data_IF_500014748429
#
_entry.id   IF_500014748429
#
_cell.length_a   1.000
_cell.length_b   1.000
_cell.length_c   1.000
_cell.angle_alpha   90.00
_cell.angle_beta   90.00
_cell.angle_gamma   90.00
#
_symmetry.space_group_name_H-M   'P 1'
#
loop_
_entity.id
_entity.type
_entity.pdbx_description
1 polymer ?
#
# COMPACT_ATOMS: atom_id res chain seq x y z
N UNK A 1 -8.24 5.62 -19.78
CA UNK A 1 -8.40 4.23 -19.48
C UNK A 1 -9.57 3.93 -18.43
N UNK A 2 -10.62 2.93 -18.09
CA UNK A 2 -11.27 2.35 -17.09
C UNK A 2 -11.14 1.08 -16.09
N UNK A 3 -10.89 1.04 -14.89
CA UNK A 3 -10.69 0.11 -14.25
C UNK A 3 -12.04 -0.04 -13.58
N UNK A 4 -12.00 -1.27 -13.60
CA UNK A 4 -13.13 -2.00 -12.45
C UNK A 4 -12.25 -2.74 -11.42
N UNK A 5 -12.94 -2.45 -10.06
CA UNK A 5 -12.23 -2.62 -8.83
C UNK A 5 -12.96 -3.04 -7.51
N UNK A 6 -13.02 -4.31 -6.75
CA UNK A 6 -13.99 -4.16 -5.67
C UNK A 6 -13.01 -5.15 -4.66
N UNK A 7 -13.36 -5.63 -3.64
CA UNK A 7 -13.21 -7.04 -2.39
C UNK A 7 -15.06 -7.48 -2.06
N UNK A 8 -14.42 -8.62 -1.54
CA UNK A 8 -15.49 -9.43 -0.98
C UNK A 8 -14.92 -9.63 0.45
N UNK A 9 -14.71 -9.52 1.89
CA UNK A 9 -14.32 -9.93 3.04
C UNK A 9 -15.71 -10.46 3.96
N UNK A 10 -14.79 -11.60 4.29
CA UNK A 10 -15.63 -12.28 4.96
C UNK A 10 -15.15 -12.16 6.31
N UNK A 11 -15.84 -12.12 7.44
CA UNK A 11 -15.24 -12.00 9.22
C UNK A 11 -16.05 -12.89 9.65
N UNK A 12 -16.09 -13.67 10.37
CA UNK A 12 -16.21 -14.50 11.94
C UNK A 12 -16.39 -14.15 13.14
N UNK A 13 -16.87 -13.46 13.96
CA UNK A 13 -17.24 -12.64 15.16
C UNK A 13 -17.77 -13.57 16.51
N UNK A 14 -17.22 -13.87 17.52
CA UNK A 14 -17.95 -14.25 17.99
C UNK A 14 -18.78 -13.31 18.96
N UNK A 15 -18.63 -12.31 18.92
CA UNK A 15 -19.45 -11.43 20.16
C UNK A 15 -19.08 -10.07 19.09
N UNK A 16 -20.50 -9.10 19.67
CA UNK A 16 -20.00 -7.33 18.75
C UNK A 16 -19.14 -6.83 18.79
N UNK A 17 -18.10 -6.62 18.15
CA UNK A 17 -16.69 -6.73 17.69
C UNK A 17 -16.34 -5.22 17.13
N UNK A 18 -16.30 -4.18 17.77
CA UNK A 18 -15.98 -2.88 17.19
C UNK A 18 -14.74 -3.16 16.36
N UNK A 19 -15.04 -2.58 14.94
CA UNK A 19 -13.61 -2.81 13.76
C UNK A 19 -13.31 -1.37 13.22
N UNK A 20 -11.98 -0.93 12.76
CA UNK A 20 -11.51 0.15 12.23
C UNK A 20 -11.73 -0.43 10.62
N UNK A 21 -12.02 0.22 9.65
CA UNK A 21 -11.66 -0.13 8.39
C UNK A 21 -10.80 0.78 7.37
N UNK A 22 -9.85 0.30 6.83
CA UNK A 22 -9.20 1.54 5.62
C UNK A 22 -9.33 0.59 4.43
N UNK A 23 -10.80 0.96 3.91
CA UNK A 23 -11.25 0.04 3.05
C UNK A 23 -11.77 0.95 1.63
N UNK A 24 -11.49 2.24 1.92
CA UNK A 24 -12.24 3.47 0.73
C UNK A 24 -10.96 3.59 0.20
N UNK A 25 -11.25 3.87 -0.86
CA UNK A 25 -9.94 5.08 -1.88
C UNK A 25 -9.20 5.74 -0.91
N UNK A 26 -8.32 6.42 -1.01
CA UNK A 26 -7.80 7.35 -0.93
C UNK A 26 -9.00 8.83 -1.18
N UNK A 27 -8.49 9.39 -0.54
CA UNK A 27 -9.57 10.84 -0.90
C UNK A 27 -8.31 11.27 -2.08
N UNK A 28 -7.59 11.50 -2.25
CA UNK A 28 -6.57 12.37 -3.58
C UNK A 28 -7.14 11.45 -4.80
N UNK A 29 -7.72 9.92 -5.05
CA UNK A 29 -8.61 9.50 -5.71
C UNK A 29 -9.92 9.48 -6.28
N UNK A 30 -10.55 10.29 -5.65
CA UNK A 30 -11.93 10.80 -5.03
C UNK A 30 -12.64 11.27 -6.77
N UNK A 31 -11.69 11.89 -6.90
CA UNK A 31 -12.28 12.74 -8.14
C UNK A 31 -12.27 11.78 -9.57
N UNK A 32 -11.22 10.74 -9.60
CA UNK A 32 -11.29 9.42 -10.48
C UNK A 32 -12.22 8.74 -10.42
N UNK A 33 -13.24 8.53 -9.60
CA UNK A 33 -14.10 7.90 -9.57
C UNK A 33 -15.65 7.98 -10.56
N UNK A 34 -16.08 7.08 -11.70
CA UNK A 34 -16.66 6.45 -12.47
C UNK A 34 -18.32 6.21 -11.87
N UNK A 35 -17.76 5.88 -11.16
CA UNK A 35 -19.18 5.26 -9.97
C UNK A 35 -18.79 5.43 -8.66
N UNK A 36 -19.84 4.99 -7.86
CA UNK A 36 -19.26 5.47 -6.35
C UNK A 36 -18.91 4.70 -5.74
N UNK A 37 -18.18 4.82 -4.97
CA UNK A 37 -17.49 3.23 -3.68
C UNK A 37 -18.48 3.36 -2.45
N UNK A 38 -19.22 2.94 -2.90
CA UNK A 38 -20.46 2.62 -1.19
C UNK A 38 -19.57 0.61 -0.85
N UNK A 39 -19.31 1.02 0.76
CA UNK A 39 -18.97 -0.27 1.89
C UNK A 39 -20.43 -0.57 1.64
N UNK A 40 -21.06 -1.84 1.20
CA UNK A 40 -22.10 -2.92 0.91
C UNK A 40 -21.85 -4.03 2.65
N UNK A 41 -22.89 -4.03 2.98
CA UNK A 41 -23.01 -4.86 4.40
C UNK A 41 -24.17 -6.14 4.42
N UNK A 42 -23.67 -7.33 4.27
CA UNK A 42 -24.71 -8.73 4.29
C UNK A 42 -25.64 -8.36 5.21
N UNK A 43 -25.65 -7.48 6.51
CA UNK A 43 -26.27 -7.63 7.64
C UNK A 43 -26.69 -5.50 8.09
N UNK A 44 -27.49 -5.31 8.46
CA UNK A 44 -27.60 -4.03 9.02
C UNK A 44 -26.49 -3.78 9.89
N UNK A 45 -25.68 -2.64 9.28
CA UNK A 45 -24.68 -2.37 10.05
C UNK A 45 -24.44 -0.84 9.39
N UNK A 46 -24.26 0.00 10.91
CA UNK A 46 -23.84 0.86 11.09
C UNK A 46 -22.39 1.82 10.69
N UNK A 47 -22.22 2.02 9.85
CA UNK A 47 -20.86 2.50 9.75
C UNK A 47 -20.63 3.70 9.63
N UNK A 48 -19.27 4.61 10.63
CA UNK A 48 -19.06 5.87 10.69
C UNK A 48 -18.06 6.29 9.92
N UNK A 49 -18.23 7.00 9.02
CA UNK A 49 -16.51 7.39 8.12
C UNK A 49 -16.05 8.83 9.26
N UNK A 50 -14.76 8.71 9.04
CA UNK A 50 -13.97 10.07 9.21
C UNK A 50 -12.79 9.54 8.69
N UNK A 51 -11.99 10.76 8.49
CA UNK A 51 -10.16 10.67 7.91
C UNK A 51 -9.10 10.90 9.29
N UNK A 52 -8.67 10.13 9.28
CA UNK A 52 -7.64 9.82 10.33
C UNK A 52 -6.37 10.49 10.20
N UNK A 53 -5.37 10.59 10.63
CA UNK A 53 -4.36 11.95 10.89
C UNK A 53 -3.08 11.73 10.07
N UNK A 54 -3.29 10.75 8.62
CA UNK A 54 -2.25 10.51 7.54
C UNK A 54 -3.25 11.03 6.46
N UNK A 55 -4.43 11.41 6.76
CA UNK A 55 -5.56 11.80 5.33
C UNK A 55 -6.41 10.40 4.93
N UNK A 56 -6.36 9.17 5.42
CA UNK A 56 -6.87 8.88 5.07
C UNK A 56 -8.66 8.14 5.31
N UNK A 57 -9.01 7.96 4.21
CA UNK A 57 -10.77 7.83 4.40
C UNK A 57 -11.42 6.13 5.64
N UNK A 58 -11.32 6.62 6.54
CA UNK A 58 -11.43 5.28 7.47
C UNK A 58 -12.91 4.87 7.74
N UNK A 59 -13.56 3.86 7.92
CA UNK A 59 -14.94 3.94 8.51
C UNK A 59 -15.00 2.98 9.99
N UNK A 60 -15.78 3.29 10.74
CA UNK A 60 -16.06 2.64 12.16
C UNK A 60 -17.42 1.72 12.24
N UNK A 61 -17.39 0.14 12.25
CA UNK A 61 -18.56 -0.21 12.82
C UNK A 61 -18.24 -1.37 13.94
N UNK A 62 -19.72 -1.55 14.00
CA UNK A 62 -20.08 -2.74 15.25
C UNK A 62 -19.80 -4.38 14.34
N UNK A 63 -18.99 -5.17 14.42
CA UNK A 63 -19.64 -6.37 13.41
C UNK A 63 -20.45 -7.04 14.42
N UNK A 64 -21.30 -7.63 14.39
CA UNK A 64 -22.48 -8.69 14.84
C UNK A 64 -22.07 -10.27 15.35
N UNK A 65 -22.20 -10.39 15.94
CA UNK A 65 -21.89 -12.05 16.33
C UNK A 65 -22.23 -12.41 14.66
N UNK A 66 -21.28 -13.73 14.57
CA UNK A 66 -21.81 -14.82 13.12
C UNK A 66 -20.89 -14.09 12.29
N UNK A 67 -21.52 -14.32 10.93
CA UNK A 67 -20.57 -14.01 10.17
C UNK A 67 -21.43 -12.66 9.16
N UNK A 68 -19.84 -11.74 8.86
CA UNK A 68 -20.35 -10.49 8.15
C UNK A 68 -19.35 -10.27 6.93
N UNK A 69 -20.15 -10.21 6.22
CA UNK A 69 -19.59 -10.36 4.87
C UNK A 69 -19.44 -8.57 4.54
N UNK A 70 -17.94 -7.69 3.87
CA UNK A 70 -17.73 -6.47 3.74
C UNK A 70 -17.57 -6.49 2.49
N UNK A 71 -18.57 -5.74 1.45
CA UNK A 71 -17.98 -5.61 -0.20
C UNK A 71 -18.23 -4.29 -0.51
N UNK A 72 -17.11 -4.22 -1.45
CA UNK A 72 -17.65 -3.23 -2.46
C UNK A 72 -16.96 -3.55 -3.85
N UNK A 73 -17.58 -2.87 -4.70
CA UNK A 73 -17.54 -3.06 -6.40
C UNK A 73 -17.64 -1.53 -7.10
N UNK A 74 -16.64 -1.04 -8.16
CA UNK A 74 -16.25 0.50 -8.23
C UNK A 74 -15.92 0.69 -9.40
N UNK A 75 -16.21 1.58 -10.50
CA UNK A 75 -15.16 2.20 -11.77
C UNK A 75 -14.36 3.46 -11.31
N UNK A 76 -13.34 2.89 -11.63
CA UNK A 76 -12.50 4.50 -11.66
C UNK A 76 -11.82 5.06 -12.89
N UNK A 77 -11.20 6.13 -13.07
CA UNK A 77 -10.52 6.64 -14.56
C UNK A 77 -9.06 6.07 -14.11
N UNK A 78 -8.32 5.81 -14.52
CA UNK A 78 -6.74 5.74 -14.73
C UNK A 78 -6.39 6.53 -15.95
N UNK A 79 -5.18 7.29 -16.26
CA UNK A 79 -4.64 8.03 -17.03
C UNK A 79 -3.77 6.86 -18.30
N UNK A 80 -3.84 5.40 -17.40
CA UNK A 80 -3.16 4.34 -18.80
C UNK A 80 -1.58 4.40 -18.80
N UNK A 81 -1.49 5.14 -17.88
CA UNK A 81 0.33 5.56 -17.68
C UNK A 81 1.34 4.74 -16.61
N UNK A 82 2.53 4.42 -16.95
CA UNK A 82 2.96 3.83 -16.02
C UNK A 82 4.05 4.87 -14.98
N UNK A 83 3.95 4.32 -14.03
CA UNK A 83 4.26 5.15 -12.56
C UNK A 83 5.61 5.95 -13.68
N UNK A 84 5.35 7.15 -12.63
CA UNK A 84 6.86 8.46 -12.96
C UNK A 84 7.83 7.85 -12.66
N UNK A 85 9.11 8.01 -13.05
CA UNK A 85 10.17 7.86 -12.65
C UNK A 85 10.75 9.04 -12.91
N UNK A 86 11.05 10.00 -11.68
CA UNK A 86 11.89 11.06 -11.14
C UNK A 86 12.86 10.91 -11.50
N UNK A 87 13.88 10.82 -12.18
CA UNK A 87 15.71 10.77 -12.12
C UNK A 87 16.36 11.82 -12.02
N UNK A 88 15.77 13.47 -12.44
CA UNK A 88 16.21 14.22 -11.46
C UNK A 88 15.57 14.89 -9.80
N UNK A 89 14.63 14.24 -9.27
CA UNK A 89 14.41 14.28 -8.29
C UNK A 89 15.63 14.60 -7.02
N UNK A 90 15.80 15.70 -6.26
CA UNK A 90 16.73 15.46 -5.47
C UNK A 90 16.61 15.48 -4.31
N UNK A 91 17.52 14.75 -3.23
CA UNK A 91 17.35 14.86 -1.66
C UNK A 91 17.41 15.99 -0.84
N UNK A 92 16.57 16.25 -0.30
CA UNK A 92 16.61 17.70 0.49
C UNK A 92 17.26 17.33 1.90
N UNK A 93 18.00 18.45 2.69
CA UNK A 93 18.15 18.38 3.31
C UNK A 93 17.60 18.39 4.93
N UNK A 94 17.37 17.88 5.78
CA UNK A 94 16.52 17.70 6.86
C UNK A 94 16.06 18.91 7.44
N UNK A 95 16.54 19.83 7.24
CA UNK A 95 16.47 20.76 8.02
C UNK A 95 15.42 21.89 6.89
N UNK A 96 15.37 21.20 5.77
CA UNK A 96 14.76 21.97 4.56
C UNK A 96 13.40 21.07 4.00
N UNK A 97 13.43 20.26 5.32
CA UNK A 97 11.90 19.28 4.65
C UNK A 97 10.46 20.18 5.37
N UNK A 98 9.60 19.87 5.10
CA UNK A 98 8.65 20.50 5.49
C UNK A 98 7.63 18.94 6.93
N UNK A 99 7.05 20.25 7.61
CA UNK A 99 7.22 19.31 9.07
C UNK A 99 5.99 18.32 8.91
N UNK A 100 5.28 17.73 8.41
CA UNK A 100 4.22 17.07 7.99
C UNK A 100 4.63 16.04 7.31
N UNK A 101 6.44 15.83 6.63
CA UNK A 101 6.65 14.84 5.96
C UNK A 101 7.86 14.30 7.18
N UNK A 102 8.31 15.61 8.47
CA UNK A 102 9.25 14.80 9.25
C UNK A 102 8.94 13.18 10.14
N UNK A 103 7.88 13.20 10.10
CA UNK A 103 7.75 11.93 10.84
C UNK A 103 7.46 10.36 10.18
N UNK A 104 7.66 10.50 8.78
CA UNK A 104 8.37 9.64 7.49
C UNK A 104 9.85 9.00 7.66
N UNK A 105 10.70 9.95 8.33
CA UNK A 105 11.95 9.98 8.85
C UNK A 105 12.21 9.07 9.78
N UNK A 106 10.84 8.50 10.83
CA UNK A 106 11.15 8.38 12.02
C UNK A 106 11.17 6.64 11.70
N UNK A 107 11.74 5.57 13.12
CA UNK A 107 10.85 4.32 12.71
C UNK A 107 9.89 3.76 13.23
N UNK A 108 9.10 2.96 12.70
CA UNK A 108 7.87 2.15 13.11
C UNK A 108 7.31 1.00 13.55
N UNK A 109 6.36 0.80 13.37
CA UNK A 109 6.43 -0.87 13.99
C UNK A 109 6.97 -1.63 13.25
N UNK A 110 6.39 -1.95 11.88
CA UNK A 110 7.40 -3.01 10.99
C UNK A 110 8.54 -2.05 10.39
N UNK A 111 9.21 -0.88 10.40
CA UNK A 111 10.16 -0.33 9.73
C UNK A 111 10.76 -0.01 10.75
N UNK A 112 12.04 -0.86 11.56
CA UNK A 112 12.95 -1.16 12.57
C UNK A 112 14.17 -0.71 12.39
N UNK A 113 14.60 0.69 11.56
CA UNK A 113 15.28 1.66 11.10
C UNK A 113 17.11 0.98 12.09
N UNK A 114 16.75 1.44 13.38
CA UNK A 114 17.48 1.14 14.10
C UNK A 114 18.37 -0.35 13.83
N UNK A 115 17.70 -1.43 13.58
CA UNK A 115 18.45 -2.59 13.38
C UNK A 115 19.12 -2.68 11.81
N UNK A 116 19.18 -1.50 11.21
CA UNK A 116 19.24 -1.41 9.71
C UNK A 116 20.11 -0.28 9.54
N UNK A 117 20.47 0.54 10.25
CA UNK A 117 21.00 1.76 9.86
C UNK A 117 22.39 1.51 9.64
N UNK A 118 23.30 0.58 10.30
CA UNK A 118 24.64 0.35 10.07
C UNK A 118 25.17 -0.25 8.77
N UNK A 119 24.00 -1.30 8.66
CA UNK A 119 23.97 -1.43 7.02
C UNK A 119 23.85 -0.70 5.65
N UNK A 120 22.68 0.67 6.51
CA UNK A 120 22.38 0.78 5.22
C UNK A 120 23.19 2.19 4.91
N UNK A 121 23.95 2.65 5.95
CA UNK A 121 25.51 3.68 5.80
C UNK A 121 26.29 2.80 5.45
N UNK A 122 26.81 1.44 5.41
CA UNK A 122 27.72 0.92 4.49
C UNK A 122 27.31 0.64 3.27
N UNK A 123 26.06 0.56 3.12
CA UNK A 123 25.84 0.07 1.45
C UNK A 123 25.67 1.11 0.49
N UNK A 124 24.65 2.46 1.05
CA UNK A 124 24.08 3.31 0.44
C UNK A 124 24.83 4.88 0.37
N UNK A 125 25.99 4.56 1.45
CA UNK A 125 26.35 6.34 1.66
C UNK A 125 26.86 7.15 0.63
N UNK A 126 27.99 5.61 -0.71
CA UNK A 126 28.47 6.01 -1.53
C UNK A 126 27.37 6.39 -2.76
N UNK A 127 26.42 6.17 -2.81
CA UNK A 127 25.27 6.14 -4.01
C UNK A 127 25.11 7.85 -4.09
N UNK A 128 25.08 8.12 -5.35
CA UNK A 128 24.41 9.70 -5.81
C UNK A 128 23.24 10.06 -4.46
N UNK A 129 22.82 11.41 -4.00
CA UNK A 129 21.61 11.42 -3.85
C UNK A 129 20.52 11.76 -4.90
N UNK A 130 19.53 11.65 -3.95
CA UNK A 130 18.18 11.77 -4.38
C UNK A 130 17.38 9.88 -5.31
N UNK A 131 16.82 10.27 -6.48
CA UNK A 131 16.34 8.98 -6.74
C UNK A 131 17.08 7.67 -7.20
N UNK A 132 18.45 8.71 -7.38
CA UNK A 132 19.60 7.48 -7.61
C UNK A 132 19.89 6.34 -6.43
N UNK A 133 19.75 7.01 -5.25
CA UNK A 133 20.06 6.19 -4.28
C UNK A 133 19.22 5.31 -3.66
N UNK A 134 17.55 5.94 -4.08
CA UNK A 134 16.03 5.70 -3.82
C UNK A 134 16.37 3.95 -4.98
N UNK A 135 16.41 4.11 -6.22
CA UNK A 135 16.74 3.20 -7.11
C UNK A 135 17.45 2.08 -6.50
N UNK A 136 18.49 2.28 -6.04
CA UNK A 136 20.30 1.61 -5.54
C UNK A 136 19.26 0.79 -4.34
N UNK A 137 18.46 1.65 -3.72
CA UNK A 137 17.99 0.55 -2.68
C UNK A 137 16.83 -0.17 -2.95
N UNK A 138 15.97 -0.04 -4.10
CA UNK A 138 14.52 -0.86 -4.66
C UNK A 138 15.54 -1.99 -5.25
N UNK A 139 16.91 -2.19 -6.04
CA UNK A 139 17.34 -2.77 -6.98
C UNK A 139 17.99 -3.86 -5.74
N UNK A 140 18.48 -3.33 -4.60
CA UNK A 140 18.72 -4.26 -3.48
C UNK A 140 18.13 -4.64 -2.64
N UNK A 141 16.98 -4.33 -2.82
CA UNK A 141 15.60 -5.20 -1.67
C UNK A 141 14.51 -5.95 -2.63
N UNK A 142 14.78 -5.94 -4.15
CA UNK A 142 14.36 -6.59 -5.29
C UNK A 142 15.22 -7.85 -5.18
N UNK A 143 16.50 -7.90 -5.25
CA UNK A 143 17.08 -9.06 -5.53
C UNK A 143 17.41 -9.59 -4.38
N UNK A 144 16.97 -9.12 -2.96
CA UNK A 144 17.44 -9.54 -1.68
C UNK A 144 16.41 -10.53 -1.17
N UNK A 145 15.00 -10.02 -1.54
CA UNK A 145 14.16 -10.96 -0.86
C UNK A 145 13.23 -11.74 -2.07
N UNK A 146 13.15 -12.82 -2.04
CA UNK A 146 12.37 -13.80 -2.74
C UNK A 146 10.92 -13.59 -2.34
N UNK A 147 9.58 -13.24 -4.07
CA UNK A 147 8.90 -13.83 -3.48
C UNK A 147 7.76 -14.58 -3.36
N UNK A 148 7.04 -14.95 -1.88
CA UNK A 148 6.34 -15.84 -1.94
C UNK A 148 5.10 -15.66 -0.58
N UNK A 149 4.45 -16.32 -1.21
CA UNK A 149 2.86 -15.87 -0.60
C UNK A 149 2.42 -16.74 0.62
N UNK A 150 3.48 -18.13 0.21
CA UNK A 150 3.64 -19.07 1.42
C UNK A 150 4.55 -18.53 3.21
N UNK A 151 5.10 -17.16 2.54
CA UNK A 151 6.29 -16.69 3.14
C UNK A 151 5.23 -15.79 4.11
N UNK A 152 4.26 -15.43 3.90
CA UNK A 152 3.36 -14.57 4.76
C UNK A 152 3.31 -14.41 5.97
N UNK A 153 4.19 -13.32 6.65
CA UNK A 153 3.91 -13.67 8.39
C UNK A 153 3.55 -11.96 9.15
N UNK A 154 2.69 -11.97 9.64
CA UNK A 154 2.12 -10.75 9.94
C UNK A 154 2.87 -10.01 11.03
N UNK A 155 4.12 -10.90 11.68
CA UNK A 155 4.66 -10.22 12.63
C UNK A 155 6.04 -9.75 11.80
N UNK A 156 6.16 -10.08 10.65
CA UNK A 156 7.92 -9.86 10.07
C UNK A 156 8.00 -8.53 10.34
N UNK A 157 9.16 -7.53 10.59
CA UNK A 157 9.42 -5.88 10.29
C UNK A 157 10.35 -6.33 9.02
N UNK A 158 10.92 -4.82 9.01
CA UNK A 158 12.29 -4.70 8.08
C UNK A 158 13.12 -5.66 8.11
N UNK A 159 13.59 -5.82 9.06
CA UNK A 159 14.73 -6.19 9.87
C UNK A 159 14.51 -7.51 9.72
N UNK A 160 12.95 -8.32 10.18
CA UNK A 160 12.91 -9.53 9.70
C UNK A 160 13.15 -10.50 8.16
N UNK A 161 12.42 -9.20 7.31
CA UNK A 161 12.07 -9.27 6.08
C UNK A 161 13.62 -9.22 5.31
N UNK A 162 14.81 -8.80 5.65
CA UNK A 162 16.18 -8.54 5.07
C UNK A 162 17.04 -9.59 5.65
N UNK A 163 16.62 -10.56 6.83
CA UNK A 163 17.31 -11.62 7.43
C UNK A 163 16.86 -13.01 7.06
N UNK A 164 15.41 -13.05 6.58
CA UNK A 164 14.53 -14.04 6.18
C UNK A 164 14.65 -14.35 4.82
N UNK A 165 15.04 -12.93 4.03
CA UNK A 165 15.32 -12.99 2.71
C UNK A 165 13.63 -13.46 1.61
N UNK A 166 13.12 -13.50 2.14
CA UNK A 166 11.73 -14.30 1.36
C UNK A 166 10.26 -13.77 2.17
N UNK A 167 9.21 -12.98 1.49
CA UNK A 167 8.17 -12.15 2.43
C UNK A 167 7.02 -12.26 1.42
N UNK A 168 6.52 -11.20 1.00
CA UNK A 168 5.44 -10.90 0.45
C UNK A 168 5.55 -9.51 0.24
N UNK A 169 4.24 -8.74 -0.62
CA UNK A 169 4.75 -7.41 -1.08
C UNK A 169 4.88 -6.49 0.09
N UNK A 170 4.20 -6.41 1.49
CA UNK A 170 4.29 -5.84 2.52
C UNK A 170 6.23 -5.82 3.02
N UNK A 171 6.86 -6.99 3.05
CA UNK A 171 7.93 -7.30 3.62
C UNK A 171 9.21 -6.35 2.57
N UNK A 172 8.26 -6.58 1.45
CA UNK A 172 10.09 -5.78 0.20
C UNK A 172 9.47 -3.77 0.73
N UNK A 173 8.46 -3.42 0.63
CA UNK A 173 7.82 -2.38 0.91
C UNK A 173 8.53 -1.67 2.53
N UNK A 174 8.21 -2.52 3.37
CA UNK A 174 9.03 -2.41 4.34
C UNK A 174 10.25 -1.85 4.76
N UNK A 175 11.31 -3.14 4.16
CA UNK A 175 12.72 -3.30 4.10
C UNK A 175 12.81 -2.01 3.17
N UNK A 176 12.24 -1.53 1.84
CA UNK A 176 12.82 -0.18 1.36
C UNK A 176 12.38 0.82 1.64
N UNK A 177 11.28 0.80 2.58
CA UNK A 177 10.99 2.41 3.60
C UNK A 177 12.18 2.42 4.72
N UNK A 178 12.45 1.35 5.39
CA UNK A 178 13.24 1.55 6.44
C UNK A 178 14.72 1.88 5.81
N UNK A 179 14.94 1.19 5.12
CA UNK A 179 16.42 1.44 4.30
C UNK A 179 16.41 3.10 3.79
N UNK A 180 15.55 3.38 3.22
CA UNK A 180 15.35 4.83 2.81
C UNK A 180 15.12 5.71 4.25
N UNK A 181 14.78 5.37 5.14
CA UNK A 181 14.37 6.26 6.78
C UNK A 181 15.86 6.53 6.85
N UNK A 182 16.64 5.24 7.13
CA UNK A 182 18.07 4.86 7.43
C UNK A 182 19.01 6.19 6.58
N UNK A 183 18.79 6.29 5.68
CA UNK A 183 19.51 7.34 4.76
C UNK A 183 18.86 8.94 4.18
N UNK A 184 18.10 8.83 5.35
CA UNK A 184 17.46 10.45 5.62
C UNK A 184 16.30 10.85 4.42
N UNK A 185 16.02 9.32 4.09
CA UNK A 185 14.64 10.05 3.11
C UNK A 185 13.22 9.70 2.95
N UNK A 186 12.49 10.51 3.63
CA UNK A 186 11.19 10.32 3.69
C UNK A 186 10.46 9.42 3.26
N UNK A 187 9.47 8.46 3.76
CA UNK A 187 9.33 7.40 3.11
C UNK A 187 7.85 6.75 3.74
N UNK A 188 6.95 6.93 2.82
CA UNK A 188 5.33 6.04 3.40
C UNK A 188 4.95 4.69 2.93
N UNK A 189 4.64 4.30 3.30
CA UNK A 189 3.99 2.77 3.14
C UNK A 189 2.33 3.15 2.07
N UNK A 190 2.57 2.56 1.53
CA UNK A 190 0.97 2.69 0.78
C UNK A 190 0.87 1.13 1.12
N UNK A 191 -1.22 1.27 0.38
CA UNK A 191 -1.30 -0.01 0.22
C UNK A 191 -2.62 0.46 -0.64
N UNK A 192 -3.32 -0.83 -1.49
CA UNK A 192 -4.50 -0.63 -2.36
C UNK A 192 -4.60 -1.37 -3.34
N UNK A 193 -5.75 -1.45 -4.89
CA UNK A 193 -5.37 -2.03 -5.42
C UNK A 193 -4.18 -2.03 -6.74
N UNK A 194 -4.00 -3.11 -7.46
CA UNK A 194 -2.84 -3.35 -8.48
C UNK A 194 -3.09 -4.51 -9.21
N UNK A 195 -3.68 -4.11 -10.34
CA UNK A 195 -4.67 -5.77 -11.35
C UNK A 195 -2.66 -5.92 -12.01
N UNK A 196 -3.24 -6.76 -13.15
CA UNK A 196 -2.43 -7.15 -14.60
C UNK A 196 -2.80 -6.45 -15.73
N UNK A 197 -2.74 -5.35 -14.98
CA UNK A 197 -2.81 -4.03 -16.10
C UNK A 197 -1.27 -4.24 -16.82
N UNK A 198 -1.30 -3.87 -18.40
CA UNK A 198 0.41 -4.10 -19.36
C UNK A 198 0.88 -4.70 -18.79
N UNK A 199 0.57 -5.79 -18.04
CA UNK A 199 2.14 -7.42 -17.66
C UNK A 199 0.94 -8.53 -17.88
N UNK A 200 1.69 -9.78 -17.89
CA UNK A 200 1.40 -10.95 -17.97
C UNK A 200 0.33 -11.28 -16.70
N UNK A 201 -0.87 -12.06 -16.55
CA UNK A 201 -1.71 -12.08 -15.43
C UNK A 201 -1.19 -13.00 -14.84
N UNK A 202 -1.18 -12.43 -13.42
CA UNK A 202 -0.92 -13.81 -12.66
C UNK A 202 -1.68 -15.01 -11.68
N UNK A 203 -1.60 -16.08 -12.50
CA UNK A 203 -2.60 -17.04 -12.27
C UNK A 203 -3.11 -17.10 -10.69
N UNK A 204 -2.19 -16.74 -9.62
CA UNK A 204 -2.81 -16.72 -8.49
C UNK A 204 -3.89 -15.96 -7.67
N UNK A 205 -4.64 -16.04 -6.89
CA UNK A 205 -5.67 -14.77 -6.51
C UNK A 205 -4.98 -13.65 -6.23
N UNK A 206 -6.19 -12.63 -6.29
CA UNK A 206 -5.68 -11.22 -6.48
C UNK A 206 -5.80 -10.86 -4.55
N UNK A 207 -5.04 -9.82 -5.27
CA UNK A 207 -4.61 -9.49 -2.99
C UNK A 207 -4.51 -7.54 -3.33
N UNK A 208 -4.91 -7.24 -2.26
CA UNK A 208 -4.35 -5.91 -1.89
C UNK A 208 -2.78 -5.79 -2.28
N UNK A 209 -2.03 -5.31 -3.07
CA UNK A 209 -1.39 -4.41 -2.95
C UNK A 209 -0.42 -3.79 -1.99
N UNK A 210 0.75 -3.54 -1.59
CA UNK A 210 2.02 -3.11 -0.96
C UNK A 210 2.80 -2.10 -1.79
N UNK A 211 3.09 -0.98 -1.70
CA UNK A 211 4.19 -0.29 -2.47
C UNK A 211 4.86 0.68 -1.13
N UNK A 212 5.28 1.74 -1.76
CA UNK A 212 5.91 3.29 -0.84
C UNK A 212 6.04 4.07 -1.68
N UNK A 213 6.10 5.10 -1.10
CA UNK A 213 6.37 6.73 -1.70
C UNK A 213 7.61 7.29 -0.98
N UNK A 214 8.64 8.11 -1.60
CA UNK A 214 9.55 8.70 -1.38
C UNK A 214 9.46 10.55 -1.51
N UNK A 215 9.57 11.22 -0.45
CA UNK A 215 9.62 12.30 -0.39
C UNK A 215 10.70 13.14 -0.97
N UNK A 216 11.23 13.49 -2.36
CA UNK A 216 11.97 14.10 -3.38
C UNK A 216 11.72 15.09 -3.94
N UNK A 217 12.11 16.10 -4.07
CA UNK A 217 12.30 17.43 -4.83
C UNK A 217 10.51 18.19 -4.65
N UNK A 218 10.35 17.74 -3.41
CA UNK A 218 9.02 18.83 -2.46
C UNK A 218 7.84 18.24 -3.13
N UNK A 219 7.98 16.44 -3.75
CA UNK A 219 6.65 15.87 -4.03
C UNK A 219 7.17 14.35 -3.19
N UNK A 220 5.85 13.71 -3.26
CA UNK A 220 5.82 12.12 -3.05
C UNK A 220 5.55 11.57 -4.61
N UNK A 221 6.97 10.48 -4.58
CA UNK A 221 7.00 9.71 -5.64
C UNK A 221 6.50 8.46 -5.62
N UNK A 222 6.23 7.37 -6.07
CA UNK A 222 5.67 5.82 -5.88
C UNK A 222 7.03 5.09 -6.68
N UNK A 223 7.19 4.42 -5.35
CA UNK A 223 8.23 3.20 -5.52
C UNK A 223 7.53 2.33 -4.69
N UNK A 224 7.95 0.90 -5.85
CA UNK A 224 7.93 -0.65 -5.58
C UNK A 224 8.95 -1.47 -6.16
N UNK A 225 9.24 -1.58 -4.76
CA UNK A 225 10.36 -2.34 -4.90
C UNK A 225 10.34 -3.89 -4.77
N UNK A 226 9.03 -4.43 -4.94
CA UNK A 226 8.62 -5.82 -5.08
C UNK A 226 8.46 -6.17 -6.95
N UNK A 227 8.22 -5.15 -7.13
CA UNK A 227 8.47 -5.37 -8.75
C UNK A 227 9.39 -4.84 -9.44
N UNK A 228 9.90 -3.31 -8.98
CA UNK A 228 11.12 -2.77 -8.83
C UNK A 228 10.91 -2.53 -10.87
N UNK A 229 10.06 -2.00 -11.09
CA UNK A 229 9.74 -1.74 -12.49
C UNK A 229 8.39 -0.32 -13.01
N UNK A 230 8.73 0.49 -13.09
CA UNK A 230 7.09 1.44 -13.30
C UNK A 230 5.71 0.50 -13.80
N UNK A 231 4.21 0.46 -13.22
CA UNK A 231 3.58 -0.52 -13.34
C UNK A 231 2.10 0.49 -13.99
N UNK A 232 0.95 0.24 -14.42
CA UNK A 232 -0.30 1.04 -14.84
C UNK A 232 -1.10 0.50 -13.19
N UNK A 233 -2.28 1.79 -13.36
CA UNK A 233 -3.73 1.13 -12.70
C UNK A 233 -3.20 1.05 -11.46
N UNK A 234 -2.53 1.94 -10.51
CA UNK A 234 -2.68 1.79 -8.97
C UNK A 234 -4.06 2.63 -8.34
N UNK A 235 -4.69 2.01 -7.46
CA UNK A 235 -5.68 2.71 -7.21
C UNK A 235 -5.10 2.91 -5.45
N UNK A 236 -4.76 4.06 -5.16
CA UNK A 236 -4.06 4.36 -3.87
C UNK A 236 -5.86 4.12 -2.67
N UNK A 237 -5.58 3.24 -1.46
CA UNK A 237 -6.39 3.32 -0.61
C UNK A 237 -5.76 3.96 0.32
N UNK A 238 -4.69 3.54 1.28
CA UNK A 238 -4.37 4.99 2.06
C UNK A 238 -2.88 4.26 2.23
N UNK A 239 -2.58 5.64 3.18
CA UNK A 239 -1.15 6.07 2.87
C UNK A 239 -0.53 6.18 4.59
N UNK A 240 0.46 5.72 5.02
CA UNK A 240 1.37 5.39 6.52
C UNK A 240 2.51 5.44 6.46
N UNK A 241 2.76 5.17 7.68
CA UNK A 241 4.04 4.76 8.52
C UNK A 241 4.46 3.75 7.96
N UNK A 242 4.12 2.65 8.11
CA UNK A 242 3.65 1.13 7.89
C UNK A 242 2.42 0.72 7.88
N UNK A 243 1.91 -0.80 7.34
CA UNK A 243 0.83 -1.47 7.36
C UNK A 243 0.49 -1.36 8.84
N UNK A 244 0.63 -1.17 9.43
CA UNK A 244 -0.07 -1.12 11.11
C UNK A 244 -1.00 0.39 10.86
N UNK A 245 -0.33 1.62 10.43
CA UNK A 245 -1.73 2.62 9.84
C UNK A 245 -2.49 2.74 8.77
N UNK A 246 -2.36 1.58 8.24
CA UNK A 246 -3.11 1.05 6.96
C UNK A 246 -3.78 -0.29 6.69
N UNK A 247 -3.62 -1.36 8.42
CA UNK A 247 -3.94 -2.02 8.19
C UNK A 247 -5.67 -2.40 7.37
N UNK A 248 -6.22 -3.19 6.18
CA UNK A 248 -7.65 -2.88 6.22
C UNK A 248 -8.47 -3.21 6.84
N UNK A 249 -8.29 -3.99 8.27
CA UNK A 249 -9.63 -4.09 9.14
C UNK A 249 -7.97 -4.02 10.43
N UNK A 250 -9.05 -3.24 11.60
CA UNK A 250 -8.55 -3.77 12.71
C UNK A 250 -9.86 -3.92 13.57
N UNK A 251 -9.33 -5.43 14.46
CA UNK A 251 -10.34 -5.57 15.32
C UNK A 251 -10.41 -5.47 16.60
N UNK A 252 -11.42 -4.98 17.42
CA UNK A 252 -10.85 -4.84 19.49
C UNK A 252 -12.24 -5.88 19.77
N UNK A 253 -11.56 -7.41 18.96
CA UNK A 253 -12.52 -8.90 19.84
C UNK A 253 -11.87 -9.79 18.80
N UNK A 254 -12.18 -10.58 19.23
CA UNK A 254 -12.31 -12.11 18.64
C UNK A 254 -12.66 -11.76 16.91
N UNK A 255 -12.36 -12.14 15.85
CA UNK A 255 -12.74 -11.57 14.45
C UNK A 255 -11.99 -12.76 13.96
N UNK A 256 -12.09 -13.40 12.93
CA UNK A 256 -11.27 -14.44 11.81
C UNK A 256 -11.60 -13.56 10.51
N UNK A 257 -10.80 -13.59 9.79
CA UNK A 257 -11.12 -13.62 8.47
C UNK A 257 -11.40 -15.22 7.76
N UNK A 258 -12.70 -15.14 6.98
CA UNK A 258 -13.15 -16.37 6.86
C UNK A 258 -13.26 -16.20 5.18
N UNK A 259 -13.02 -14.67 4.49
CA UNK A 259 -13.37 -14.64 3.11
C UNK A 259 -12.41 -13.81 2.86
N UNK A 260 -11.63 -13.39 1.74
CA UNK A 260 -10.28 -12.69 1.12
C UNK A 260 -10.68 -12.76 -0.12
N UNK A 261 -11.33 -11.93 -1.10
CA UNK A 261 -11.58 -11.91 -2.81
C UNK A 261 -11.15 -10.48 -3.00
N UNK A 262 -10.44 -9.78 -3.92
CA UNK A 262 -9.68 -8.84 -4.44
C UNK A 262 -10.07 -8.75 -5.96
N UNK A 263 -10.57 -7.92 -6.50
CA UNK A 263 -10.63 -7.68 -8.02
C UNK A 263 -10.32 -6.36 -8.30
N UNK A 264 -9.18 -6.37 -9.15
CA UNK A 264 -8.98 -5.31 -10.37
C UNK A 264 -8.43 -5.79 -11.40
N UNK A 265 -9.40 -5.13 -12.36
CA UNK A 265 -9.17 -5.26 -13.94
C UNK A 265 -9.55 -4.08 -15.08
N UNK A 266 -8.98 -3.96 -16.20
CA UNK A 266 -9.22 -2.82 -17.13
C UNK A 266 -10.45 -3.51 -17.77
N UNK A 267 -11.67 -2.30 -17.81
CA UNK A 267 -12.90 -2.03 -19.05
C UNK A 267 -12.80 -2.34 -19.74
N UNK A 268 -12.86 -3.38 -20.89
CA UNK A 268 -12.07 -2.66 -22.44
C UNK A 268 -13.43 -1.86 -22.81
N UNK A 269 -12.58 -0.83 -23.42
CA UNK A 269 -13.34 -0.15 -24.03
C UNK A 269 -14.63 -0.50 -25.40
N UNK A 270 -16.06 0.13 -25.34
CA UNK A 270 -16.60 -0.91 -26.37
C UNK A 270 -16.10 -0.38 -27.28
N UNK A 271 -15.86 -1.00 -28.31
CA UNK A 271 -15.29 -0.69 -29.91
C UNK A 271 -16.72 0.16 -30.47
N UNK A 272 -16.72 1.70 -30.42
CA UNK A 272 -17.62 2.35 -30.74
C UNK A 272 -18.22 1.56 -32.43
N UNK A 273 -19.62 1.50 -32.38
CA UNK A 273 -20.26 1.32 -33.55
C UNK A 273 -20.21 2.60 -34.14
N UNK A 274 -19.20 2.55 -35.37
CA UNK A 274 -19.10 3.40 -36.20
C UNK A 274 -20.33 3.43 -37.03
N UNK A 275 -21.55 4.55 -36.76
CA UNK A 275 -22.20 5.13 -37.65
C UNK A 275 -22.04 5.12 -38.83
#
# INVERSE_FOLDING_TARGET
>A
MKIRAGFNLGYECMQPTPMLLVLNIHPSRRADLLSDQILTFDQPIEAWSYTDVFGNACSRIVAPPGRTTISTEFEIYDSGQPDIVPDDAVQHAINDLPDDVLVFLLGSRYCDTDRLADFAWARFSSTPLGWARVQAICDFVHDHITFDYLKADVLRTAHGGFTDKAGVCRDFAHLAIALCRCMNIPARYCTGYLGDIGVPIDPNPMDFSAWFEVFLGGHWHTVDARHNTPRIGRILMGTGRDATDVAMSTAFGPATLSRFEVTTEEVPQEAGKAD
#
